data_IF_873594023193
#
_entry.id   IF_873594023193
#
_cell.length_a   1.000
_cell.length_b   1.000
_cell.length_c   1.000
_cell.angle_alpha   90.00
_cell.angle_beta   90.00
_cell.angle_gamma   90.00
#
_symmetry.space_group_name_H-M   'P 1'
#
loop_
_entity.id
_entity.type
_entity.pdbx_description
1 polymer ?
#
# COMPACT_ATOMS: atom_id res chain seq x y z
N UNK A 1 6.14 10.74 -0.50
CA UNK A 1 7.20 10.13 -1.68
C UNK A 1 7.43 10.92 -2.74
N UNK A 2 6.59 11.37 -3.75
CA UNK A 2 6.73 12.87 -4.68
C UNK A 2 7.70 14.05 -3.89
N UNK A 3 6.95 14.44 -2.73
CA UNK A 3 7.59 15.54 -1.87
C UNK A 3 9.44 15.53 -1.66
N UNK A 4 9.67 14.30 -1.39
CA UNK A 4 10.79 13.41 -0.73
C UNK A 4 12.25 13.33 -2.16
N UNK A 5 11.53 12.96 -3.33
CA UNK A 5 12.41 12.57 -4.29
C UNK A 5 12.32 12.85 -5.44
N UNK A 6 11.84 14.69 -5.82
CA UNK A 6 11.90 15.55 -6.90
C UNK A 6 10.61 15.68 -7.90
N UNK A 7 9.17 15.28 -6.94
CA UNK A 7 8.37 15.82 -7.39
C UNK A 7 7.58 14.94 -9.01
N UNK A 8 7.95 16.01 -9.88
CA UNK A 8 6.99 15.62 -11.31
C UNK A 8 7.97 14.33 -11.42
N UNK A 9 9.31 14.28 -11.76
CA UNK A 9 10.53 13.59 -11.77
C UNK A 9 10.29 12.34 -11.18
N UNK A 10 10.05 11.86 -10.11
CA UNK A 10 9.62 10.61 -9.45
C UNK A 10 8.00 10.57 -10.15
N UNK A 11 7.07 11.42 -10.11
CA UNK A 11 6.03 10.64 -10.53
C UNK A 11 6.37 9.95 -11.77
N UNK A 12 7.11 10.60 -12.96
CA UNK A 12 7.23 9.95 -14.13
C UNK A 12 8.10 8.49 -14.23
N UNK A 13 9.05 8.67 -13.31
CA UNK A 13 9.69 6.96 -13.01
C UNK A 13 8.66 5.98 -12.22
N UNK A 14 7.38 6.51 -11.54
CA UNK A 14 6.48 5.81 -11.17
C UNK A 14 5.18 5.19 -11.80
N UNK A 15 5.08 6.12 -12.69
CA UNK A 15 4.62 5.33 -14.05
C UNK A 15 5.07 4.57 -15.03
N UNK A 16 6.49 4.92 -15.14
CA UNK A 16 7.00 4.01 -15.97
C UNK A 16 6.94 2.77 -14.96
N UNK A 17 7.37 2.25 -14.15
CA UNK A 17 7.57 1.41 -12.92
C UNK A 17 6.44 0.70 -13.52
N UNK A 18 5.13 1.75 -12.96
CA UNK A 18 4.27 0.88 -12.80
C UNK A 18 3.64 -0.08 -14.35
N UNK A 19 3.81 0.27 -15.31
CA UNK A 19 3.92 -0.09 -16.44
C UNK A 19 4.09 -0.97 -16.91
N UNK A 20 5.56 -0.88 -17.03
CA UNK A 20 6.72 -2.07 -17.64
C UNK A 20 7.15 -2.88 -16.81
N UNK A 21 7.34 -2.71 -15.00
CA UNK A 21 7.35 -3.63 -14.48
C UNK A 21 5.95 -4.36 -13.68
N UNK A 22 5.27 -3.33 -12.74
CA UNK A 22 3.90 -3.62 -12.06
C UNK A 22 3.19 -4.15 -12.65
N UNK A 23 2.36 -4.12 -14.40
CA UNK A 23 1.72 -4.85 -14.89
C UNK A 23 2.03 -6.11 -15.37
N UNK A 24 3.18 -6.57 -15.77
CA UNK A 24 3.98 -7.70 -15.80
C UNK A 24 3.85 -8.79 -14.35
N UNK A 25 3.96 -8.33 -13.84
CA UNK A 25 4.13 -8.82 -12.50
C UNK A 25 2.48 -9.19 -12.12
N UNK A 26 1.50 -7.63 -11.47
CA UNK A 26 0.53 -8.13 -11.73
C UNK A 26 -0.28 -9.20 -12.44
N UNK A 27 -0.10 -8.89 -13.59
CA UNK A 27 -0.71 -10.01 -14.78
C UNK A 27 0.21 -11.81 -14.66
N UNK A 28 1.42 -11.94 -14.05
CA UNK A 28 1.70 -12.83 -13.68
C UNK A 28 0.67 -13.59 -12.01
N UNK A 29 0.50 -12.77 -11.62
CA UNK A 29 0.04 -13.09 -9.76
C UNK A 29 -1.39 -13.40 -10.18
N UNK A 30 -1.93 -12.75 -11.05
CA UNK A 30 -3.45 -12.72 -11.28
C UNK A 30 -3.68 -13.98 -12.06
N UNK A 31 -2.78 -14.72 -12.96
CA UNK A 31 -2.99 -15.80 -13.90
C UNK A 31 -2.62 -17.11 -13.03
N UNK A 32 -1.66 -16.65 -12.43
CA UNK A 32 -1.14 -18.18 -11.32
C UNK A 32 -2.34 -17.99 -10.30
N UNK A 33 -2.74 -17.46 -9.35
CA UNK A 33 -4.16 -17.09 -8.97
C UNK A 33 -5.17 -17.87 -9.15
N UNK A 34 -5.59 -17.06 -10.44
CA UNK A 34 -7.13 -17.50 -11.24
C UNK A 34 -6.42 -19.55 -11.46
N UNK A 35 -5.63 -19.27 -11.94
CA UNK A 35 -5.67 -20.84 -12.78
C UNK A 35 -5.17 -21.82 -11.58
N UNK A 36 -5.23 -21.70 -10.34
CA UNK A 36 -5.06 -22.55 -9.29
C UNK A 36 -5.91 -22.54 -8.33
N UNK A 37 -7.39 -21.62 -8.29
CA UNK A 37 -8.18 -21.15 -7.39
C UNK A 37 -7.80 -21.13 -5.79
N UNK A 38 -6.20 -21.19 -5.29
CA UNK A 38 -6.04 -21.46 -4.09
C UNK A 38 -5.23 -20.15 -3.86
N UNK A 39 -4.79 -20.06 -2.24
CA UNK A 39 -4.34 -19.28 -1.21
C UNK A 39 -2.88 -18.83 -2.35
N UNK A 40 -2.30 -18.17 -1.56
CA UNK A 40 -0.99 -17.55 -2.19
C UNK A 40 0.42 -18.78 -2.54
N UNK A 41 -0.22 -19.60 -1.04
CA UNK A 41 0.95 -20.90 -0.72
C UNK A 41 0.32 -22.09 -1.63
N UNK A 42 -1.14 -22.64 -1.81
CA UNK A 42 -1.25 -23.68 -2.18
C UNK A 42 -1.20 -23.78 -3.83
N UNK A 43 -1.76 -22.18 -4.22
CA UNK A 43 -1.03 -21.51 -5.73
C UNK A 43 0.05 -22.51 -5.74
N UNK A 44 1.50 -22.42 -5.61
CA UNK A 44 2.68 -23.08 -5.66
C UNK A 44 2.29 -24.82 -5.63
N UNK A 45 2.05 -24.96 -4.86
CA UNK A 45 1.52 -26.50 -4.12
C UNK A 45 0.70 -27.27 -5.91
N UNK A 46 -0.17 -26.47 -6.00
CA UNK A 46 -1.00 -27.18 -7.42
C UNK A 46 -0.48 -26.94 -8.51
N UNK A 47 0.51 -25.31 -8.68
CA UNK A 47 1.24 -25.43 -9.89
C UNK A 47 2.43 -26.12 -10.36
N UNK A 48 3.47 -26.76 -9.13
CA UNK A 48 4.35 -26.47 -9.16
C UNK A 48 4.72 -28.12 -7.95
N UNK A 49 4.13 -29.17 -8.26
CA UNK A 49 3.96 -30.23 -7.42
C UNK A 49 5.20 -30.93 -7.04
N UNK A 50 5.47 -31.50 -5.74
CA UNK A 50 6.50 -31.69 -4.91
C UNK A 50 8.32 -30.90 -5.14
N UNK A 51 7.83 -29.92 -5.67
CA UNK A 51 9.24 -28.37 -5.79
C UNK A 51 9.33 -27.80 -4.77
N UNK A 52 10.17 -27.03 -4.18
CA UNK A 52 10.29 -25.91 -3.18
C UNK A 52 9.39 -24.95 -2.99
N UNK A 53 8.81 -24.37 -4.45
CA UNK A 53 8.20 -23.20 -4.94
C UNK A 53 7.47 -22.78 -4.15
N UNK A 54 6.59 -23.76 -2.79
CA UNK A 54 5.54 -23.11 -2.09
C UNK A 54 5.99 -22.87 -1.20
N UNK A 55 7.67 -22.34 -0.97
CA UNK A 55 7.89 -21.21 -0.16
C UNK A 55 7.77 -20.23 -0.69
N UNK A 56 7.96 -19.58 -1.76
CA UNK A 56 7.55 -17.90 -2.43
C UNK A 56 5.79 -18.01 -1.91
N UNK A 57 4.83 -18.78 -1.96
CA UNK A 57 3.59 -18.50 -1.51
C UNK A 57 3.67 -18.37 0.07
N UNK A 58 4.54 -19.07 0.68
CA UNK A 58 4.75 -18.90 2.03
C UNK A 58 5.13 -17.71 2.48
N UNK A 59 6.61 -16.91 1.64
CA UNK A 59 7.22 -15.51 2.09
C UNK A 59 6.41 -14.27 1.99
N UNK A 60 5.19 -14.49 0.76
CA UNK A 60 3.90 -13.55 0.58
C UNK A 60 3.27 -13.41 1.69
N UNK A 61 2.96 -14.62 2.62
CA UNK A 61 1.67 -14.29 3.42
C UNK A 61 2.61 -14.01 4.48
N UNK A 62 3.92 -14.21 4.99
CA UNK A 62 4.33 -13.31 5.62
C UNK A 62 4.94 -11.99 5.83
N UNK A 63 5.22 -11.92 4.05
CA UNK A 63 5.15 -10.59 3.88
C UNK A 63 3.60 -9.64 3.89
N UNK A 64 2.93 -10.16 3.61
CA UNK A 64 1.32 -9.34 3.72
C UNK A 64 0.98 -9.29 5.57
N UNK A 65 1.33 -10.32 6.15
CA UNK A 65 1.57 -9.96 7.58
C UNK A 65 2.34 -9.08 8.52
N UNK A 66 3.42 -9.19 8.15
CA UNK A 66 4.30 -8.08 8.44
C UNK A 66 4.29 -6.30 8.25
N UNK A 67 3.95 -6.65 6.70
CA UNK A 67 3.32 -5.24 6.23
C UNK A 67 1.87 -4.41 7.02
N UNK A 68 1.02 -5.48 7.31
CA UNK A 68 0.01 -4.94 8.18
C UNK A 68 0.15 -4.80 9.66
N UNK A 69 1.50 -5.42 9.88
CA UNK A 69 1.67 -5.27 11.46
C UNK A 69 2.12 -3.48 11.42
N UNK A 70 2.85 -2.96 10.79
CA UNK A 70 3.19 -1.53 10.53
C UNK A 70 2.34 -0.57 10.07
N UNK A 71 1.50 -1.45 8.93
CA UNK A 71 0.54 -0.42 8.54
C UNK A 71 -0.71 0.03 8.85
N UNK A 72 -1.05 -1.40 10.12
CA UNK A 72 -2.09 -0.91 11.28
C UNK A 72 -1.96 -0.24 12.18
N UNK A 73 -0.42 0.19 12.41
CA UNK A 73 -0.04 1.63 13.11
C UNK A 73 -0.29 2.81 12.65
N UNK A 74 0.31 2.86 11.47
CA UNK A 74 -0.09 4.38 10.65
C UNK A 74 -1.78 4.43 10.60
N UNK A 75 -2.63 3.26 10.10
CA UNK A 75 -3.80 3.43 9.90
C UNK A 75 -4.49 3.95 10.91
N UNK A 76 -3.97 3.65 12.44
CA UNK A 76 -4.49 3.53 13.85
C UNK A 76 -4.03 5.52 14.02
N UNK A 77 -3.34 5.80 13.65
CA UNK A 77 -3.48 7.18 13.26
C UNK A 77 -4.27 7.82 13.04
N UNK A 78 -4.67 8.13 11.73
CA UNK A 78 -5.75 8.34 11.24
C UNK A 78 -6.79 8.21 11.94
N UNK A 79 -7.15 7.16 12.25
CA UNK A 79 -8.58 7.31 13.30
C UNK A 79 -8.65 8.22 14.33
N UNK A 80 -7.21 8.51 15.27
CA UNK A 80 -7.42 9.61 15.59
C UNK A 80 -7.35 10.58 15.10
N UNK A 81 -6.61 10.70 14.07
CA UNK A 81 -6.83 12.41 13.55
C UNK A 81 -8.33 12.62 13.21
N UNK A 82 -9.27 12.18 12.82
CA UNK A 82 -10.87 11.26 12.41
C UNK A 82 -11.26 12.17 13.91
N UNK A 83 -11.02 11.60 15.56
CA UNK A 83 -11.39 12.11 16.55
C UNK A 83 -11.05 13.29 16.71
N UNK A 84 -9.55 14.17 16.68
CA UNK A 84 -9.59 14.71 16.48
C UNK A 84 -10.25 16.13 15.74
N UNK A 85 -10.09 16.37 14.53
CA UNK A 85 -10.48 16.97 13.44
C UNK A 85 -12.46 17.19 13.68
N UNK A 86 -13.16 16.01 14.12
CA UNK A 86 -14.54 16.08 14.77
C UNK A 86 -15.01 16.64 16.26
N UNK A 87 -13.65 16.41 17.07
CA UNK A 87 -13.64 17.14 18.48
C UNK A 87 -13.18 18.62 18.59
N UNK A 88 -12.77 18.89 16.92
CA UNK A 88 -12.20 20.47 17.18
C UNK A 88 -10.99 20.72 17.76
N UNK A 89 -10.29 19.59 18.08
CA UNK A 89 -9.34 19.34 19.30
C UNK A 89 -8.21 20.87 18.49
N UNK A 90 -7.90 20.71 17.16
CA UNK A 90 -6.89 21.65 16.58
C UNK A 90 -6.71 23.16 17.10
N UNK A 91 -8.04 23.43 17.12
CA UNK A 91 -8.06 24.61 17.66
C UNK A 91 -7.42 25.42 18.90
N UNK A 92 -7.15 26.55 18.67
CA UNK A 92 -5.95 27.15 19.77
C UNK A 92 -4.68 26.61 20.30
N UNK A 93 -4.54 25.84 20.09
CA UNK A 93 -2.88 25.31 20.23
C UNK A 93 -2.09 25.14 19.10
N UNK A 94 -0.68 26.61 20.13
CA UNK A 94 0.53 26.73 18.92
C UNK A 94 1.72 25.79 18.49
N UNK A 95 1.58 24.83 19.26
CA UNK A 95 2.55 23.91 18.77
C UNK A 95 1.87 22.91 18.33
N UNK A 96 1.23 22.55 17.46
CA UNK A 96 0.94 21.14 16.72
C UNK A 96 1.72 19.94 17.01
N UNK A 97 2.87 20.10 16.42
CA UNK A 97 3.90 19.04 16.54
C UNK A 97 4.04 18.16 17.84
N UNK A 98 3.39 19.54 19.09
CA UNK A 98 3.75 18.68 19.96
C UNK A 98 2.27 17.48 20.29
N UNK A 99 1.06 18.11 19.32
CA UNK A 99 -0.37 17.00 19.19
C UNK A 99 0.23 15.36 19.00
N UNK A 100 1.27 15.61 17.74
CA UNK A 100 1.32 14.16 17.18
C UNK A 100 2.51 13.73 17.71
N UNK A 101 3.80 14.22 18.16
CA UNK A 101 4.82 13.65 18.81
C UNK A 101 4.35 12.92 20.54
N UNK A 102 3.22 13.44 21.16
CA UNK A 102 2.43 12.99 22.22
C UNK A 102 1.75 11.86 22.39
N UNK A 103 1.20 12.43 20.72
CA UNK A 103 0.18 10.74 20.28
C UNK A 103 0.70 9.89 20.33
N UNK A 104 2.13 9.29 19.35
CA UNK A 104 2.92 8.10 19.13
C UNK A 104 3.57 8.22 20.14
N UNK A 105 4.10 8.75 20.99
CA UNK A 105 4.59 8.33 22.08
C UNK A 105 3.68 8.02 23.46
N UNK A 106 2.44 8.58 23.55
CA UNK A 106 1.82 8.01 24.51
C UNK A 106 1.19 6.60 24.30
N UNK A 107 1.91 5.89 25.01
CA UNK A 107 1.75 3.90 25.07
C UNK A 107 0.60 3.36 24.66
N UNK A 108 -0.20 3.71 25.38
CA UNK A 108 -1.67 3.51 25.22
C UNK A 108 -2.85 3.78 24.58
N UNK A 109 -2.75 5.55 24.12
CA UNK A 109 -3.42 6.30 23.22
C UNK A 109 -2.93 5.27 21.74
N UNK A 110 -2.04 5.49 21.59
CA UNK A 110 -1.32 4.85 20.24
C UNK A 110 -2.01 3.18 19.83
N UNK A 111 -1.64 2.77 21.04
CA UNK A 111 -1.83 1.06 21.13
C UNK A 111 -3.41 1.25 20.48
N UNK A 112 -4.18 1.40 21.31
CA UNK A 112 -5.73 2.07 21.51
C UNK A 112 -6.15 1.68 20.00
N UNK A 113 -5.70 3.11 19.86
CA UNK A 113 -6.30 3.05 18.04
C UNK A 113 -5.41 2.23 17.15
N UNK A 114 -4.53 1.47 17.27
CA UNK A 114 -3.96 0.36 16.50
C UNK A 114 -4.81 -1.02 16.61
N UNK A 115 -5.17 -1.22 18.00
CA UNK A 115 -6.08 -2.25 18.09
C UNK A 115 -7.38 -1.98 17.60
N UNK A 116 -7.70 -0.72 18.10
CA UNK A 116 -9.23 0.06 17.28
C UNK A 116 -9.35 -0.06 15.64
N UNK A 117 -8.61 0.08 15.31
CA UNK A 117 -8.00 -0.36 13.58
C UNK A 117 -8.15 -2.01 12.92
N UNK A 118 -7.48 -2.69 13.68
CA UNK A 118 -7.26 -4.24 13.35
C UNK A 118 -8.81 -4.85 13.57
N UNK A 119 -9.39 -4.08 15.02
CA UNK A 119 -10.59 -4.96 15.21
C UNK A 119 -11.59 -4.34 14.14
N UNK A 120 -11.71 -3.11 13.60
CA UNK A 120 -12.32 -3.24 12.29
C UNK A 120 -12.08 -3.53 11.11
N UNK A 121 -10.69 -3.52 10.38
CA UNK A 121 -10.14 -4.42 9.83
C UNK A 121 -10.86 -6.11 9.62
N UNK A 122 -10.75 -6.92 11.07
CA UNK A 122 -11.01 -7.80 11.15
C UNK A 122 -12.62 -8.40 11.30
N UNK A 123 -13.22 -7.63 11.89
CA UNK A 123 -14.64 -7.01 12.21
C UNK A 123 -15.47 -7.53 10.16
N UNK A 124 -14.59 -6.62 9.30
CA UNK A 124 -14.76 -6.68 7.84
C UNK A 124 -14.24 -7.69 7.18
N UNK A 125 -13.56 -8.54 7.71
CA UNK A 125 -12.91 -9.93 6.53
C UNK A 125 -14.28 -11.43 7.19
N UNK A 126 -14.44 -10.71 9.11
CA UNK A 126 -15.40 -12.18 9.55
C UNK A 126 -16.20 -12.19 8.37
N UNK A 127 -17.23 -11.13 7.72
CA UNK A 127 -18.33 -11.61 6.79
C UNK A 127 -17.67 -11.95 5.23
N UNK A 128 -16.67 -12.39 5.18
CA UNK A 128 -16.02 -13.23 3.90
C UNK A 128 -16.11 -12.32 3.12
N UNK A 129 -16.23 -12.74 1.47
CA UNK A 129 -15.41 -11.94 0.32
C UNK A 129 -16.63 -11.27 0.12
N UNK A 130 -17.66 -11.64 -0.12
CA UNK A 130 -19.08 -11.13 -0.77
C UNK A 130 -19.35 -10.29 0.09
N UNK A 131 -19.95 -10.58 1.24
CA UNK A 131 -20.76 -9.72 2.47
C UNK A 131 -20.21 -8.66 3.07
N UNK A 132 -18.51 -9.00 3.21
CA UNK A 132 -17.67 -8.27 3.75
C UNK A 132 -16.39 -7.75 2.90
N UNK A 133 -15.47 -7.95 2.17
CA UNK A 133 -14.61 -7.39 1.48
C UNK A 133 -15.61 -6.06 0.39
N UNK A 134 -15.92 -7.18 -0.52
CA UNK A 134 -16.51 -6.85 -1.55
C UNK A 134 -17.90 -5.83 -1.44
N UNK A 135 -19.11 -5.93 -0.53
CA UNK A 135 -19.72 -4.94 0.16
C UNK A 135 -18.91 -3.74 0.36
N UNK A 136 -18.43 -3.50 1.40
CA UNK A 136 -17.38 -2.44 2.18
C UNK A 136 -16.78 -1.66 0.98
N UNK A 137 -15.78 -2.52 0.35
CA UNK A 137 -14.89 -1.44 -0.89
C UNK A 137 -15.95 -1.01 -2.03
N UNK A 138 -17.11 -2.07 -2.31
CA UNK A 138 -18.41 -0.91 -3.34
C UNK A 138 -18.63 0.34 -2.50
N UNK A 139 -18.85 0.59 -1.78
CA UNK A 139 -19.13 1.66 -0.60
C UNK A 139 -18.22 2.47 -0.39
N UNK A 140 -16.99 2.21 0.30
CA UNK A 140 -15.82 3.23 0.78
C UNK A 140 -15.36 3.60 -0.52
N UNK A 141 -14.78 2.87 -1.90
CA UNK A 141 -13.81 3.60 -3.07
C UNK A 141 -14.67 4.59 -3.70
N UNK A 142 -16.14 4.84 -4.56
CA UNK A 142 -16.71 6.01 -4.72
C UNK A 142 -16.29 6.82 -3.77
N UNK A 143 -17.11 7.09 -2.45
CA UNK A 143 -17.00 7.93 -1.59
C UNK A 143 -15.67 8.35 -1.38
N UNK A 144 -14.31 7.74 -1.48
CA UNK A 144 -12.99 7.96 -1.79
C UNK A 144 -12.72 8.98 -2.92
N UNK A 145 -13.29 8.87 -4.12
CA UNK A 145 -12.94 9.41 -5.37
C UNK A 145 -13.35 10.57 -5.10
N UNK A 146 -14.82 10.65 -4.36
CA UNK A 146 -15.70 11.95 -3.69
C UNK A 146 -15.12 12.78 -3.51
N UNK A 147 -14.34 12.70 -2.55
CA UNK A 147 -13.85 12.93 -1.23
C UNK A 147 -12.17 13.97 -1.91
N UNK A 148 -11.37 13.02 -2.78
CA UNK A 148 -10.26 13.43 -3.38
C UNK A 148 -10.44 14.19 -4.16
N UNK A 149 -11.92 14.40 -5.20
CA UNK A 149 -12.15 14.71 -6.11
C UNK A 149 -12.05 16.68 -5.72
N UNK A 150 -13.41 16.04 -4.55
CA UNK A 150 -13.70 17.77 -3.09
C UNK A 150 -12.61 18.48 -2.85
N UNK A 151 -11.42 17.54 -2.04
CA UNK A 151 -10.11 18.36 -1.85
C UNK A 151 -9.04 18.62 -2.86
N UNK A 152 -8.89 17.95 -3.84
CA UNK A 152 -8.38 18.36 -4.80
C UNK A 152 -8.70 19.69 -5.78
N UNK A 153 -10.12 19.99 -6.17
CA UNK A 153 -11.02 21.44 -5.81
C UNK A 153 -10.49 22.53 -5.37
N UNK A 154 -10.54 22.16 -4.01
CA UNK A 154 -10.71 22.71 -3.30
C UNK A 154 -9.30 23.32 -3.04
N UNK A 155 -8.28 22.08 -3.34
CA UNK A 155 -6.45 22.83 -3.01
C UNK A 155 -6.41 23.41 -4.40
N UNK A 156 -6.90 23.39 -5.33
CA UNK A 156 -6.74 24.31 -6.29
C UNK A 156 -7.10 25.88 -6.51
N UNK A 157 -7.62 26.24 -5.46
CA UNK A 157 -8.02 27.46 -5.29
C UNK A 157 -7.04 28.21 -4.83
N UNK A 158 -6.29 27.81 -4.05
CA UNK A 158 -5.33 28.49 -2.69
C UNK A 158 -4.54 29.00 -3.62
N UNK A 159 -3.18 30.06 -3.06
CA UNK A 159 -2.59 30.62 -3.61
C UNK A 159 -1.37 30.01 -4.16
N UNK A 160 -0.57 29.15 -3.64
CA UNK A 160 0.25 28.29 -4.09
C UNK A 160 -0.28 27.41 -5.29
N UNK A 161 -1.01 27.00 -5.33
CA UNK A 161 -1.61 26.18 -6.49
C UNK A 161 -0.69 26.14 -7.71
N UNK A 162 -0.62 27.07 -8.12
CA UNK A 162 0.59 27.02 -9.77
C UNK A 162 1.63 26.67 -9.49
N UNK A 163 2.37 26.87 -8.34
CA UNK A 163 3.79 26.25 -7.75
C UNK A 163 3.77 24.83 -7.37
N UNK A 164 2.45 24.39 -6.40
CA UNK A 164 2.26 23.11 -6.83
C UNK A 164 2.04 21.93 -7.48
N UNK A 165 1.31 22.50 -8.23
CA UNK A 165 1.18 21.81 -9.69
C UNK A 165 1.92 21.76 -10.69
N UNK A 166 2.90 22.82 -10.77
CA UNK A 166 4.55 23.07 -11.69
C UNK A 166 4.90 22.03 -10.76
N UNK A 167 5.06 21.80 -9.56
CA UNK A 167 6.17 20.68 -8.88
C UNK A 167 5.91 19.58 -8.84
N UNK A 168 5.02 19.24 -9.00
CA UNK A 168 3.99 17.93 -9.66
C UNK A 168 4.20 17.45 -10.90
N UNK A 169 3.80 18.40 -11.66
CA UNK A 169 4.04 18.02 -13.55
C UNK A 169 5.01 18.37 -14.19
N UNK A 170 5.64 19.57 -14.19
CA UNK A 170 7.15 19.62 -14.57
C UNK A 170 8.58 18.97 -13.80
N UNK A 171 8.99 17.72 -14.30
CA UNK A 171 9.80 17.42 -13.95
C UNK A 171 11.00 17.81 -13.99
N UNK A 172 11.70 17.86 -13.15
CA UNK A 172 13.13 18.08 -13.03
C UNK A 172 14.23 16.82 -13.10
N UNK A 173 14.53 16.42 -14.33
CA UNK A 173 15.04 15.56 -14.27
C UNK A 173 16.81 15.19 -13.71
N UNK A 174 17.19 16.23 -13.39
CA UNK A 174 18.37 16.65 -12.30
C UNK A 174 18.95 16.40 -11.08
N UNK A 175 17.05 16.33 -10.42
CA UNK A 175 17.11 16.00 -9.10
C UNK A 175 16.78 14.45 -9.25
N UNK A 176 16.95 14.12 -10.05
CA UNK A 176 16.64 12.31 -10.02
C UNK A 176 17.58 11.82 -8.98
N UNK A 177 17.69 11.00 -8.07
CA UNK A 177 19.25 10.45 -7.65
C UNK A 177 18.63 8.65 -7.99
N UNK A 178 19.59 7.93 -7.03
CA UNK A 178 19.58 6.56 -7.63
C UNK A 178 18.22 5.75 -6.74
N UNK A 179 18.26 6.78 -5.52
CA UNK A 179 17.29 6.06 -4.22
C UNK A 179 16.21 6.76 -4.72
N UNK A 180 15.94 7.38 -5.17
CA UNK A 180 15.04 8.21 -5.92
C UNK A 180 13.84 7.48 -7.13
N UNK A 181 14.73 7.09 -7.90
CA UNK A 181 14.32 5.67 -8.83
C UNK A 181 14.04 4.74 -7.77
N UNK A 182 14.66 3.88 -7.18
CA UNK A 182 14.65 2.71 -6.28
C UNK A 182 13.08 2.82 -5.47
N UNK A 183 12.98 4.31 -4.42
CA UNK A 183 11.89 4.78 -3.98
C UNK A 183 10.67 4.27 -4.91
N UNK A 184 10.86 5.08 -6.24
CA UNK A 184 9.52 4.91 -7.77
C UNK A 184 9.48 3.15 -7.59
N UNK A 185 10.88 2.51 -7.74
CA UNK A 185 10.01 1.41 -7.60
C UNK A 185 9.58 0.44 -6.70
N UNK A 186 9.68 0.53 -5.48
CA UNK A 186 9.13 0.79 -4.51
C UNK A 186 7.58 0.64 -4.02
N UNK A 187 7.47 1.95 -4.20
CA UNK A 187 5.94 3.10 -4.38
C UNK A 187 5.06 2.01 -5.85
N UNK A 188 5.76 1.64 -6.54
CA UNK A 188 4.91 1.18 -7.66
C UNK A 188 4.16 -0.47 -7.16
N UNK A 189 5.52 -1.18 -6.66
CA UNK A 189 5.43 -2.54 -6.20
C UNK A 189 3.95 -1.97 -4.31
N UNK A 190 4.20 -1.15 -4.06
CA UNK A 190 3.56 -1.03 -2.89
C UNK A 190 2.26 -1.18 -3.18
N UNK A 191 1.84 -0.09 -4.09
CA UNK A 191 0.78 0.98 -4.68
C UNK A 191 -0.24 -0.60 -5.16
N UNK A 192 0.08 -1.20 -6.05
CA UNK A 192 -0.20 -2.09 -6.71
C UNK A 192 -0.48 -3.78 -6.14
N UNK A 193 0.38 -3.35 -5.21
CA UNK A 193 -0.10 -4.47 -4.11
C UNK A 193 0.73 -5.85 -4.67
N UNK A 194 1.67 -5.52 -5.30
CA UNK A 194 2.53 -6.59 -5.89
C UNK A 194 3.55 -7.68 -5.21
N UNK A 195 4.12 -8.85 -5.37
CA UNK A 195 4.81 -9.52 -4.35
C UNK A 195 4.27 -9.95 -2.94
N UNK A 196 2.99 -9.44 -2.29
CA UNK A 196 2.87 -9.87 -1.06
C UNK A 196 1.55 -10.77 -1.09
N UNK A 197 1.50 -11.70 -2.45
CA UNK A 197 0.45 -12.53 -2.23
C UNK A 197 -1.46 -11.94 -1.96
N UNK A 198 -1.38 -10.88 -2.45
CA UNK A 198 -2.40 -10.15 -2.43
C UNK A 198 -3.24 -10.42 -3.68
N UNK A 199 -2.82 -10.20 -4.78
CA UNK A 199 -3.45 -10.66 -6.24
C UNK A 199 -3.67 -11.97 -6.47
N UNK A 200 -2.33 -12.70 -5.90
CA UNK A 200 -2.57 -14.13 -5.85
C UNK A 200 -3.48 -14.57 -5.13
N UNK A 201 -4.28 -13.92 -3.59
CA UNK A 201 -5.53 -14.90 -2.95
C UNK A 201 -6.44 -14.03 -3.63
N UNK A 202 -6.96 -13.06 -4.34
CA UNK A 202 -8.19 -12.04 -4.83
C UNK A 202 -7.70 -12.93 -6.36
N UNK A 203 -7.30 -13.22 -6.90
CA UNK A 203 -7.61 -14.32 -8.37
C UNK A 203 -7.81 -15.53 -8.07
N UNK A 204 -7.80 -15.94 -7.10
CA UNK A 204 -8.15 -17.07 -7.04
C UNK A 204 -9.81 -17.23 -6.51
N UNK A 205 -10.32 -16.03 -6.92
CA UNK A 205 -11.86 -15.80 -6.24
C UNK A 205 -12.42 -15.26 -7.97
N UNK A 206 -11.61 -14.98 -9.14
CA UNK A 206 -11.98 -14.15 -10.48
C UNK A 206 -12.51 -15.18 -10.88
N UNK A 207 -14.08 -15.66 -11.69
CA UNK A 207 -14.09 -16.08 -12.48
C UNK A 207 -13.58 -16.17 -13.57
N UNK A 208 -13.64 -17.68 -14.47
CA UNK A 208 -12.38 -17.94 -15.78
C UNK A 208 -12.75 -17.28 -16.70
N UNK A 209 -14.00 -16.76 -16.83
CA UNK A 209 -14.13 -15.96 -17.97
C UNK A 209 -14.29 -14.38 -18.15
N UNK A 210 -13.60 -14.17 -17.30
CA UNK A 210 -13.61 -12.52 -16.83
C UNK A 210 -12.03 -12.33 -17.64
N UNK A 211 -11.77 -11.11 -18.54
CA UNK A 211 -10.78 -10.55 -18.85
C UNK A 211 -9.58 -9.86 -18.14
N UNK A 212 -8.46 -10.47 -17.62
CA UNK A 212 -7.32 -10.33 -16.51
C UNK A 212 -6.22 -9.47 -17.20
N UNK A 213 -6.05 -9.27 -18.54
CA UNK A 213 -5.65 -8.05 -18.71
C UNK A 213 -6.33 -6.56 -18.72
N UNK A 214 -7.78 -6.48 -18.97
CA UNK A 214 -8.83 -5.67 -18.37
C UNK A 214 -8.31 -5.00 -17.54
N UNK A 215 -8.58 -5.86 -16.51
CA UNK A 215 -8.71 -5.53 -15.35
C UNK A 215 -7.52 -4.97 -14.76
N UNK A 216 -6.43 -5.76 -14.74
CA UNK A 216 -4.81 -4.85 -14.72
C UNK A 216 -4.87 -3.76 -15.07
N UNK A 217 -5.10 -3.02 -16.34
CA UNK A 217 -5.32 -2.56 -16.96
C UNK A 217 -6.07 -0.99 -16.20
N UNK A 218 -7.29 -1.67 -15.85
CA UNK A 218 -8.36 -0.88 -15.03
C UNK A 218 -7.84 -0.43 -13.66
N UNK A 219 -7.28 -1.30 -12.45
CA UNK A 219 -6.01 -1.37 -11.98
C UNK A 219 -5.01 -0.43 -11.81
N UNK A 220 -4.53 -0.41 -13.00
CA UNK A 220 -3.31 0.67 -12.82
C UNK A 220 -3.61 1.87 -13.17
N UNK A 221 -4.58 2.20 -13.90
CA UNK A 221 -5.10 3.62 -14.75
C UNK A 221 -5.82 4.01 -13.03
N UNK A 222 -6.68 3.54 -12.56
CA UNK A 222 -7.18 3.73 -11.57
C UNK A 222 -6.08 4.42 -10.24
N UNK A 223 -5.50 3.42 -9.97
CA UNK A 223 -4.66 3.79 -9.07
C UNK A 223 -3.59 5.14 -9.27
N UNK A 224 -3.24 5.10 -10.28
CA UNK A 224 -2.31 6.09 -10.61
C UNK A 224 -2.73 7.23 -10.93
N UNK A 225 -3.83 7.35 -11.21
CA UNK A 225 -5.41 8.42 -11.18
C UNK A 225 -5.60 9.15 -9.67
N UNK A 226 -6.28 8.18 -9.02
CA UNK A 226 -5.80 8.43 -7.39
C UNK A 226 -4.55 9.30 -7.07
N UNK A 227 -3.50 8.56 -7.11
CA UNK A 227 -1.79 8.68 -6.64
C UNK A 227 -1.68 10.50 -7.14
N UNK A 228 -2.16 10.69 -8.61
CA UNK A 228 -2.23 12.34 -9.14
C UNK A 228 -3.49 13.14 -8.30
N UNK A 229 -4.26 12.38 -8.02
CA UNK A 229 -5.52 13.19 -7.12
C UNK A 229 -5.18 13.70 -6.02
N UNK A 230 -4.22 12.39 -5.48
CA UNK A 230 -3.68 12.85 -3.75
C UNK A 230 -2.27 14.31 -4.14
N UNK A 231 -2.04 13.97 -4.83
CA UNK A 231 -1.07 15.01 -5.14
C UNK A 231 -1.24 16.63 -5.54
N UNK A 232 -2.37 16.43 -6.00
CA UNK A 232 -2.91 17.59 -6.22
C UNK A 232 -3.60 18.43 -5.48
N UNK A 233 -4.72 17.58 -4.55
CA UNK A 233 -5.16 17.63 -3.01
C UNK A 233 -3.86 18.08 -2.18
N UNK A 234 -2.92 17.52 -2.26
CA UNK A 234 -1.51 18.11 -0.72
C UNK A 234 -0.86 18.91 -1.17
N UNK A 235 -0.48 18.98 -2.57
CA UNK A 235 1.05 20.02 -2.85
C UNK A 235 0.43 21.42 -3.11
N UNK A 236 -0.87 21.55 -3.88
CA UNK A 236 -0.81 23.02 -3.43
C UNK A 236 -0.88 23.69 -2.19
N UNK A 237 -1.29 22.66 -1.18
CA UNK A 237 -2.20 23.42 0.04
C UNK A 237 -0.69 23.28 0.51
N UNK A 238 0.31 22.23 0.62
CA UNK A 238 2.28 22.72 0.94
C UNK A 238 2.39 23.79 0.61
N UNK A 239 2.33 24.04 -0.59
CA UNK A 239 2.76 25.57 -0.99
C UNK A 239 2.58 26.52 -0.68
N UNK A 240 1.25 26.73 -0.72
CA UNK A 240 0.01 27.66 0.12
C UNK A 240 0.48 28.58 1.43
N UNK A 241 0.80 27.29 2.08
CA UNK A 241 1.49 27.18 3.45
C UNK A 241 2.67 27.18 3.85
N UNK A 242 3.69 27.92 2.92
CA UNK A 242 5.25 27.83 2.48
C UNK A 242 5.51 26.13 3.72
N UNK A 243 5.10 25.20 3.41
CA UNK A 243 5.86 24.27 3.76
C UNK A 243 6.73 23.61 3.08
N UNK A 244 7.86 22.95 3.81
CA UNK A 244 8.74 22.07 3.56
C UNK A 244 7.90 20.78 2.43
N UNK A 245 7.97 20.31 1.39
CA UNK A 245 7.47 19.35 0.90
C UNK A 245 8.09 18.00 1.38
N UNK A 246 9.08 17.79 1.80
CA UNK A 246 10.63 16.65 2.17
C UNK A 246 9.99 16.67 3.66
N UNK A 247 9.00 16.91 3.99
CA UNK A 247 8.57 16.36 5.43
C UNK A 247 8.28 14.77 6.12
N UNK A 248 8.16 14.04 5.02
CA UNK A 248 8.19 13.04 4.65
C UNK A 248 6.59 12.27 5.31
N UNK A 249 6.34 11.03 6.08
CA UNK A 249 5.28 11.15 6.46
C UNK A 249 4.79 11.85 7.71
N UNK A 250 5.25 12.62 8.47
CA UNK A 250 5.37 13.73 8.81
C UNK A 250 4.01 14.97 8.85
N UNK A 251 4.36 14.94 7.19
CA UNK A 251 3.81 15.90 6.14
C UNK A 251 2.03 15.90 6.20
N UNK A 252 1.47 14.79 6.54
CA UNK A 252 0.04 14.81 6.98
C UNK A 252 -0.29 14.97 8.21
N UNK A 253 0.07 14.36 9.15
CA UNK A 253 -0.33 14.02 10.38
C UNK A 253 0.30 15.37 11.33
N UNK A 254 1.54 16.40 10.94
CA UNK A 254 1.96 17.58 11.74
C UNK A 254 1.67 18.69 10.53
N UNK A 255 1.60 18.73 9.45
CA UNK A 255 1.01 19.72 8.71
C UNK A 255 -0.04 19.94 7.84
N UNK A 256 -0.95 19.16 7.46
CA UNK A 256 -2.23 19.38 7.02
C UNK A 256 -2.92 19.76 8.16
N UNK A 257 -3.45 19.64 9.43
CA UNK A 257 -3.80 20.21 10.40
C UNK A 257 -3.94 21.55 10.15
N UNK A 258 -2.69 21.90 10.15
CA UNK A 258 -2.01 23.44 10.09
C UNK A 258 -3.17 24.14 8.96
N UNK A 259 -2.62 23.40 7.58
CA UNK A 259 -3.16 23.69 6.60
C UNK A 259 -4.93 24.42 6.79
N UNK A 260 -5.53 23.12 7.68
CA UNK A 260 -6.87 23.42 7.84
C UNK A 260 -7.52 24.13 8.40
N UNK A 261 -6.80 24.15 9.60
CA UNK A 261 -7.04 25.67 10.70
C UNK A 261 -6.90 27.12 9.21
N UNK A 262 -6.31 27.15 8.64
CA UNK A 262 -6.37 28.87 7.86
C UNK A 262 -7.21 28.67 6.76
N UNK A 263 -8.08 27.37 6.19
CA UNK A 263 -8.67 27.44 5.43
C UNK A 263 -10.36 28.08 6.16
N UNK A 264 -11.49 28.35 4.68
CA UNK A 264 -12.54 28.80 5.35
C UNK A 264 -13.03 27.19 5.36
N UNK A 265 -13.84 27.06 6.71
CA UNK A 265 -14.75 25.74 6.69
C UNK A 265 -13.45 24.53 7.32
N UNK A 266 -12.27 24.79 6.99
CA UNK A 266 -10.96 23.92 7.41
C UNK A 266 -11.45 22.84 8.66
N UNK A 267 -12.12 22.96 9.65
CA UNK A 267 -13.01 21.22 9.95
C UNK A 267 -13.67 20.36 9.44
N UNK A 268 -14.67 21.00 8.46
CA UNK A 268 -15.00 20.03 6.91
C UNK A 268 -14.15 19.79 6.22
N UNK A 269 -12.41 20.45 6.05
CA UNK A 269 -11.75 19.67 5.49
C UNK A 269 -11.08 18.52 5.99
N UNK A 270 -10.68 18.75 6.90
CA UNK A 270 -9.91 17.85 7.66
C UNK A 270 -10.69 17.20 8.24
N UNK A 271 -11.72 16.86 8.39
CA UNK A 271 -12.63 15.46 9.00
C UNK A 271 -12.93 14.63 7.40
N UNK A 272 -13.35 15.44 6.05
CA UNK A 272 -13.50 14.56 5.12
C UNK A 272 -12.26 14.44 4.75
N UNK A 273 -10.73 14.55 4.89
CA UNK A 273 -9.36 14.37 4.69
C UNK A 273 -8.93 13.49 5.46
N UNK A 274 -9.51 12.86 6.81
CA UNK A 274 -9.50 12.05 8.17
C UNK A 274 -9.44 10.51 7.26
N UNK A 275 -11.42 11.05 6.91
CA UNK A 275 -12.24 9.74 6.92
C UNK A 275 -11.45 9.21 5.53
N UNK A 276 -11.27 10.20 4.48
CA UNK A 276 -10.54 9.80 3.01
C UNK A 276 -9.29 8.58 3.65
N UNK A 277 -8.68 9.05 4.22
CA UNK A 277 -7.13 8.39 4.37
C UNK A 277 -7.46 7.49 5.52
N UNK A 278 -8.47 7.26 6.27
CA UNK A 278 -8.99 6.10 6.88
C UNK A 278 -9.77 4.91 5.97
N UNK A 279 -10.28 5.61 5.16
CA UNK A 279 -11.29 4.65 4.04
C UNK A 279 -10.00 3.79 3.33
N UNK A 280 -8.91 4.98 2.72
CA UNK A 280 -8.18 4.43 2.04
C UNK A 280 -7.11 3.51 2.71
N UNK A 281 -6.91 3.83 4.16
CA UNK A 281 -6.25 2.59 4.75
C UNK A 281 -7.14 1.33 5.15
N UNK A 282 -8.02 1.52 5.25
CA UNK A 282 -8.86 0.08 5.57
C UNK A 282 -8.84 -0.53 4.20
N UNK A 283 -9.31 0.07 2.97
CA UNK A 283 -9.42 -1.25 1.69
C UNK A 283 -8.17 -1.50 1.77
N UNK A 284 -6.81 -1.15 2.00
CA UNK A 284 -5.48 -1.84 1.58
C UNK A 284 -5.33 -2.91 2.60
N UNK A 285 -5.82 -2.38 4.43
CA UNK A 285 -5.69 -3.21 5.38
C UNK A 285 -6.76 -4.60 5.31
N UNK A 286 -7.53 -4.56 4.91
CA UNK A 286 -8.56 -5.78 4.17
C UNK A 286 -8.06 -6.77 3.61
N UNK A 287 -7.26 -6.02 2.26
CA UNK A 287 -6.77 -7.20 1.31
C UNK A 287 -5.05 -7.47 2.14
N UNK A 288 -4.53 -6.91 2.64
CA UNK A 288 -3.47 -7.28 3.39
C UNK A 288 -3.74 -8.39 4.36
N UNK A 289 -5.01 -8.96 5.37
CA UNK A 289 -5.41 -9.57 5.87
C UNK A 289 -6.37 -10.84 5.28
N UNK A 290 -7.03 -10.78 4.40
CA UNK A 290 -7.27 -11.42 3.66
C UNK A 290 -6.15 -12.66 3.48
N UNK A 291 -4.44 -12.24 2.98
CA UNK A 291 -3.80 -13.39 2.51
C UNK A 291 -3.59 -14.56 3.47
N UNK A 292 -3.42 -14.23 5.00
CA UNK A 292 -2.99 -15.15 6.11
C UNK A 292 -4.43 -15.62 6.19
N UNK A 293 -5.65 -15.37 6.00
CA UNK A 293 -6.59 -16.01 6.73
C UNK A 293 -6.87 -16.70 5.59
N UNK A 294 -6.76 -16.27 4.25
CA UNK A 294 -6.94 -17.47 3.49
C UNK A 294 -6.47 -18.72 3.76
N UNK A 295 -5.21 -18.45 3.85
CA UNK A 295 -4.35 -19.73 3.91
C UNK A 295 -4.68 -20.30 5.37
N UNK A 296 -5.12 -19.85 6.24
CA UNK A 296 -5.59 -20.54 7.39
C UNK A 296 -6.98 -21.23 7.19
N UNK A 297 -8.10 -20.68 6.37
CA UNK A 297 -9.11 -21.39 6.05
C UNK A 297 -8.66 -22.42 4.95
N UNK A 298 -7.85 -22.61 4.38
CA UNK A 298 -7.42 -23.36 3.12
C UNK A 298 -6.48 -24.62 3.05
N UNK A 299 -5.48 -24.42 3.91
CA UNK A 299 -4.63 -24.81 4.29
C UNK A 299 -4.49 -25.85 5.72
N UNK A 300 -5.07 -25.35 7.01
CA UNK A 300 -5.35 -25.48 8.03
C UNK A 300 -6.80 -25.39 8.09
N UNK A 301 -7.77 -26.17 7.68
CA UNK A 301 -9.24 -25.61 7.60
C UNK A 301 -9.83 -25.55 8.86
N UNK A 302 -8.90 -24.63 9.25
CA UNK A 302 -10.15 -23.48 10.21
C UNK A 302 -11.52 -22.93 9.85
N UNK A 303 -12.29 -22.72 10.32
CA UNK A 303 -13.20 -21.63 9.77
C UNK A 303 -13.27 -20.59 9.98
N UNK A 304 -13.61 -19.34 8.97
CA UNK A 304 -13.44 -18.62 8.63
C UNK A 304 -13.24 -17.50 10.00
N UNK A 305 -14.37 -17.70 10.68
CA UNK A 305 -13.99 -16.22 12.01
C UNK A 305 -13.16 -16.68 13.15
N UNK A 306 -12.75 -17.95 12.84
CA UNK A 306 -11.59 -18.16 13.97
C UNK A 306 -10.32 -17.99 13.64
N UNK A 307 -10.21 -18.26 11.83
CA UNK A 307 -9.14 -18.07 11.42
C UNK A 307 -8.81 -16.37 11.40
N UNK A 308 -9.76 -15.55 10.79
CA UNK A 308 -9.78 -14.12 10.90
C UNK A 308 -9.27 -13.74 12.56
N UNK A 309 -9.79 -14.26 13.48
CA UNK A 309 -9.33 -13.87 14.85
C UNK A 309 -8.09 -14.13 15.10
N UNK A 310 -7.66 -15.74 14.95
CA UNK A 310 -5.94 -15.49 14.94
C UNK A 310 -5.24 -15.01 14.46
N UNK A 311 -5.17 -14.53 12.98
CA UNK A 311 -4.62 -13.84 11.85
C UNK A 311 -4.69 -12.04 12.33
N UNK A 312 -5.42 -11.86 13.09
CA UNK A 312 -6.09 -10.47 13.52
C UNK A 312 -4.92 -9.98 14.56
N UNK A 313 -5.10 -11.40 15.52
CA UNK A 313 -4.31 -11.22 17.03
C UNK A 313 -3.12 -11.04 16.70
N UNK A 314 -2.73 -12.50 15.59
CA UNK A 314 -1.28 -12.41 15.77
C UNK A 314 -0.28 -10.72 15.37
N UNK A 315 -1.21 -10.50 14.14
CA UNK A 315 -0.96 -9.55 13.50
C UNK A 315 -0.97 -7.78 14.44
N UNK A 316 -1.99 -8.19 14.64
CA UNK A 316 -2.11 -6.53 16.13
C UNK A 316 -1.06 -7.38 17.11
N UNK A 317 -0.41 -8.15 17.75
CA UNK A 317 0.26 -8.29 18.77
C UNK A 317 1.52 -8.03 17.95
N UNK A 318 2.69 -8.45 16.54
CA UNK A 318 3.50 -8.03 16.37
C UNK A 318 2.94 -6.25 15.97
N UNK A 319 2.68 -5.70 15.47
CA UNK A 319 2.04 -4.18 14.88
C UNK A 319 1.89 -3.47 16.27
N UNK A 320 1.66 -4.11 17.84
CA UNK A 320 2.11 -3.36 18.86
C UNK A 320 3.24 -2.61 19.62
N UNK A 321 4.32 -3.66 18.75
CA UNK A 321 6.07 -3.29 19.03
C UNK A 321 6.24 -2.82 18.09
N UNK A 322 5.88 -2.33 16.98
CA UNK A 322 6.08 -1.02 15.92
C UNK A 322 5.43 -0.21 16.08
N UNK A 323 3.90 -0.26 17.05
CA UNK A 323 3.24 1.26 17.34
C UNK A 323 4.62 1.42 19.01
N UNK A 324 4.79 0.71 19.69
CA UNK A 324 5.53 1.14 21.19
C UNK A 324 7.08 1.68 20.83
N UNK A 325 7.10 1.18 19.36
CA UNK A 325 8.59 1.72 18.82
C UNK A 325 8.68 3.49 18.67
N UNK A 326 7.75 3.99 18.49
CA UNK A 326 7.44 5.54 19.14
C UNK A 326 7.66 5.91 20.38
N UNK A 327 7.52 5.14 21.44
CA UNK A 327 7.12 5.73 22.35
C UNK A 327 8.31 4.89 23.79
N UNK A 328 7.54 3.69 24.40
CA UNK A 328 8.68 3.12 25.49
C UNK A 328 9.11 2.48 24.99
N UNK A 329 9.30 1.77 23.56
CA UNK A 329 10.11 0.79 22.89
C UNK A 329 11.08 1.52 21.98
N UNK A 330 11.39 3.17 22.46
CA UNK A 330 12.34 3.56 21.06
C UNK A 330 13.56 3.35 21.26
N UNK A 331 14.22 2.59 22.36
CA UNK A 331 15.48 2.68 22.86
C UNK A 331 15.84 1.12 22.12
N UNK A 332 14.90 0.63 21.47
CA UNK A 332 15.10 -0.63 21.27
C UNK A 332 15.22 -0.51 19.46
N UNK A 333 16.42 -0.75 19.14
CA UNK A 333 16.58 -0.77 17.66
C UNK A 333 17.66 -1.90 16.90
N UNK A 334 16.86 -2.27 15.96
CA UNK A 334 17.22 -3.18 14.92
C UNK A 334 18.33 -2.31 13.34
N UNK A 335 20.04 -2.80 13.87
CA UNK A 335 20.86 -1.93 12.88
C UNK A 335 20.62 -0.61 12.77
N UNK A 336 20.27 -0.04 14.30
CA UNK A 336 20.36 1.56 14.14
C UNK A 336 18.58 2.05 13.72
N UNK A 337 17.91 1.40 13.19
CA UNK A 337 16.45 1.63 13.06
C UNK A 337 15.87 1.58 14.39
N UNK A 338 14.48 2.10 13.89
CA UNK A 338 13.51 1.82 15.41
C UNK A 338 12.61 0.31 14.59
N UNK A 339 12.03 0.00 15.83
CA UNK A 339 11.13 -1.40 15.07
C UNK A 339 10.39 -1.70 13.90
N UNK A 340 9.31 0.06 13.98
CA UNK A 340 8.74 0.16 12.96
C UNK A 340 10.02 0.32 11.20
N UNK A 341 10.44 0.93 11.85
CA UNK A 341 11.64 0.87 10.31
C UNK A 341 12.28 0.30 9.85
N UNK A 342 12.46 -0.57 10.55
CA UNK A 342 13.05 -2.05 10.35
C UNK A 342 12.47 -3.14 9.57
N UNK A 343 11.26 -3.05 9.96
CA UNK A 343 9.93 -3.78 9.66
C UNK A 343 9.49 -3.45 8.04
N UNK A 344 9.33 -2.13 7.85
CA UNK A 344 9.06 -1.08 6.80
C UNK A 344 10.14 -1.66 5.60
N UNK A 345 11.60 -1.56 6.32
CA UNK A 345 12.34 -1.38 4.96
C UNK A 345 12.73 -3.06 5.22
N UNK A 346 12.44 -3.62 5.95
CA UNK A 346 12.38 -5.14 5.51
C UNK A 346 11.13 -5.33 4.69
N UNK A 347 10.21 -5.24 5.08
CA UNK A 347 9.35 -5.24 3.74
C UNK A 347 9.01 -4.53 2.24
N UNK A 348 9.38 -3.49 2.45
CA UNK A 348 9.26 -2.38 1.24
C UNK A 348 10.72 -2.40 0.15
N UNK A 349 11.59 -2.95 0.73
CA UNK A 349 13.13 -2.95 0.22
C UNK A 349 13.49 -4.40 -0.32
N UNK A 350 13.35 -5.66 0.34
CA UNK A 350 13.48 -7.00 0.04
C UNK A 350 12.63 -7.87 0.08
N UNK A 351 11.21 -7.85 0.85
CA UNK A 351 10.44 -9.04 0.69
C UNK A 351 9.46 -8.47 -0.61
N UNK A 352 8.93 -7.25 -0.74
CA UNK A 352 8.17 -7.36 -1.67
C UNK A 352 8.90 -7.23 -2.99
N UNK A 353 10.31 -6.57 -3.68
CA UNK A 353 10.86 -6.70 -4.67
C UNK A 353 11.61 -7.94 -4.92
N UNK A 354 11.85 -9.29 -3.82
CA UNK A 354 11.72 -10.73 -3.95
C UNK A 354 11.26 -11.40 -4.63
N UNK A 355 9.63 -11.19 -3.73
CA UNK A 355 8.58 -11.52 -4.12
C UNK A 355 8.22 -11.18 -5.31
N UNK A 356 8.00 -9.88 -5.73
CA UNK A 356 7.68 -9.62 -7.47
C UNK A 356 8.82 -10.29 -8.65
N UNK A 357 10.19 -10.74 -8.03
CA UNK A 357 11.11 -11.50 -9.11
C UNK A 357 10.65 -13.18 -8.80
N UNK A 358 10.67 -13.95 -7.98
CA UNK A 358 10.33 -15.40 -7.76
C UNK A 358 8.97 -15.33 -8.14
N UNK A 359 7.89 -14.60 -8.52
CA UNK A 359 6.71 -14.40 -9.14
C UNK A 359 7.52 -14.69 -10.71
N UNK A 360 7.63 -13.77 -11.30
CA UNK A 360 7.98 -13.38 -12.62
C UNK A 360 8.79 -14.17 -13.21
N UNK A 361 9.97 -14.83 -12.46
CA UNK A 361 10.97 -16.29 -12.53
C UNK A 361 9.96 -17.32 -12.28
N UNK A 362 8.71 -17.94 -11.90
CA UNK A 362 7.97 -18.78 -11.73
C UNK A 362 7.23 -18.57 -13.47
N UNK A 363 6.79 -17.46 -13.56
CA UNK A 363 5.46 -17.18 -14.73
C UNK A 363 6.63 -17.49 -15.91
N UNK A 364 7.73 -16.96 -16.00
CA UNK A 364 8.40 -16.60 -17.09
C UNK A 364 9.37 -17.67 -17.55
N UNK A 365 9.81 -18.63 -16.49
CA UNK A 365 10.79 -20.10 -16.75
C UNK A 365 10.54 -21.15 -16.56
N UNK A 366 9.66 -21.27 -15.09
CA UNK A 366 9.91 -22.51 -14.42
C UNK A 366 7.74 -23.03 -15.14
N UNK A 367 7.03 -22.31 -15.14
CA UNK A 367 5.52 -22.55 -15.50
C UNK A 367 5.62 -22.87 -17.31
N UNK A 368 4.43 -23.77 -17.32
CA UNK A 368 4.60 -23.74 -18.87
C UNK A 368 3.59 -22.71 -19.54
N UNK A 369 4.25 -22.06 -20.77
CA UNK A 369 3.83 -20.92 -21.13
C UNK A 369 2.23 -21.04 -21.92
N UNK A 370 1.64 -22.09 -22.08
CA UNK A 370 0.57 -22.55 -22.62
C UNK A 370 -0.69 -22.35 -21.37
N UNK A 371 -0.24 -22.02 -19.88
CA UNK A 371 -0.73 -22.19 -18.82
C UNK A 371 -0.74 -20.58 -18.98
N UNK A 372 0.35 -20.00 -18.92
CA UNK A 372 -0.19 -18.04 -19.16
C UNK A 372 -0.95 -17.97 -20.59
N UNK A 373 -0.61 -17.84 -21.41
CA UNK A 373 -1.48 -17.93 -22.20
C UNK A 373 -2.82 -18.00 -22.32
N UNK A 374 -3.62 -19.06 -21.84
CA UNK A 374 -4.70 -19.56 -21.63
C UNK A 374 -5.66 -18.73 -20.71
N UNK A 375 -4.46 -18.45 -19.60
CA UNK A 375 -5.37 -17.19 -18.57
C UNK A 375 -5.36 -15.49 -19.21
N UNK A 376 -4.20 -15.16 -19.83
CA UNK A 376 -3.97 -14.06 -19.96
C UNK A 376 -4.73 -13.32 -21.43
N UNK A 377 -4.99 -14.29 -22.35
CA UNK A 377 -5.19 -14.07 -23.65
C UNK A 377 -6.91 -15.06 -24.52
N UNK A 378 -7.53 -14.18 -24.67
CA UNK A 378 -8.53 -14.31 -25.60
C UNK A 378 -7.73 -14.33 -26.88
N UNK A 379 -6.45 -13.27 -27.19
CA UNK A 379 -5.91 -13.31 -27.90
C UNK A 379 -4.47 -13.35 -28.23
N UNK A 380 -3.58 -13.33 -27.64
CA UNK A 380 -2.53 -14.28 -27.69
C UNK A 380 -1.25 -12.79 -28.12
N UNK A 381 -1.44 -11.61 -27.60
CA UNK A 381 -0.70 -10.42 -28.25
C UNK A 381 0.28 -10.29 -26.96
N UNK A 382 0.37 -11.02 -25.80
CA UNK A 382 1.09 -10.42 -24.67
C UNK A 382 2.61 -11.59 -24.82
N UNK A 383 3.38 -11.16 -25.21
CA UNK A 383 4.53 -11.67 -25.20
C UNK A 383 5.17 -12.37 -24.25
N UNK A 384 5.77 -13.03 -23.82
CA UNK A 384 6.32 -14.08 -22.41
C UNK A 384 7.59 -13.22 -22.10
N UNK A 385 8.20 -12.42 -23.27
CA UNK A 385 9.37 -11.26 -22.83
C UNK A 385 9.29 -10.65 -22.39
N UNK A 386 7.99 -10.00 -21.55
CA UNK A 386 7.51 -8.93 -20.60
C UNK A 386 8.15 -9.71 -19.40
N UNK A 387 7.29 -10.95 -18.87
CA UNK A 387 7.46 -11.79 -18.01
C UNK A 387 8.69 -12.11 -17.62
N UNK A 388 9.98 -12.35 -18.55
CA UNK A 388 11.26 -12.25 -18.66
C UNK A 388 12.36 -11.54 -18.22
N UNK A 389 11.77 -9.65 -18.91
CA UNK A 389 12.33 -8.88 -18.47
C UNK A 389 12.19 -7.88 -17.14
N UNK A 390 10.88 -7.96 -16.80
CA UNK A 390 10.68 -7.36 -15.02
C UNK A 390 11.45 -7.97 -14.37
N UNK A 391 11.77 -9.38 -13.79
CA UNK A 391 12.77 -9.80 -12.66
C UNK A 391 14.24 -9.35 -13.31
N UNK A 392 14.42 -9.54 -14.24
CA UNK A 392 16.16 -9.01 -14.63
C UNK A 392 16.48 -7.72 -14.44
N UNK A 393 14.66 -6.31 -14.74
CA UNK A 393 15.27 -4.75 -14.40
C UNK A 393 15.18 -5.03 -12.93
N UNK A 394 14.00 -5.78 -12.33
CA UNK A 394 14.20 -5.76 -10.85
C UNK A 394 15.19 -5.45 -9.83
N UNK A 395 16.38 -6.89 -10.54
CA UNK A 395 17.42 -7.50 -9.62
C UNK A 395 18.27 -6.80 -9.93
N UNK A 396 18.61 -5.74 -11.40
CA UNK A 396 19.60 -4.42 -11.16
C UNK A 396 19.11 -3.66 -10.43
N UNK A 397 18.16 -3.30 -10.16
CA UNK A 397 17.63 -2.26 -9.12
C UNK A 397 17.84 -2.57 -8.11
N UNK A 398 17.76 -4.14 -7.59
CA UNK A 398 18.11 -4.26 -6.02
C UNK A 398 19.88 -4.54 -6.13
N UNK A 399 20.61 -4.60 -6.82
CA UNK A 399 21.87 -4.67 -7.03
C UNK A 399 22.31 -3.42 -6.47
N UNK A 400 21.95 -2.35 -7.08
CA UNK A 400 22.31 -1.39 -6.89
C UNK A 400 22.24 -0.47 -6.04
N UNK A 401 20.86 -0.73 -4.96
CA UNK A 401 21.00 -0.37 -4.38
C UNK A 401 21.95 -1.50 -2.72
N UNK A 402 22.04 -2.44 -2.65
CA UNK A 402 22.79 -2.95 -1.71
C UNK A 402 24.20 -2.18 -2.31
N UNK A 403 24.43 -1.68 -3.08
CA UNK A 403 26.13 -1.11 -3.68
C UNK A 403 27.06 -2.22 -4.04
N UNK A 404 26.16 -2.76 -4.98
CA UNK A 404 27.39 -4.14 -5.30
C UNK A 404 27.41 -3.35 -6.94
N UNK A 405 26.49 -2.83 -7.44
CA UNK A 405 26.90 -2.34 -8.98
C UNK A 405 26.65 -0.46 -8.50
#
# INVERSE_FOLDING_TARGET
>A
MAGTNGGGAFLLVYIFFTIAIGLPVMLAEFSLGRRSQQNALGTFRVLAPGTKWFLFGLLSIIAAALILSFYGTVSGWTLEYVWLSISNSFQGQSAEDSIFTNFISHPYKALLWHIGFMFLTGAIIMGGVQKGIERYSKLMMPLLFIIIIALSINSMTLSGSAEGLRFLFFPKLSELTADSILSALGQAFFSLSVGMGILLTYASYIPKNDNLTGISLKVIITDTLVAILAGIAILPAVFSFHIDPQAGPGLVFLTLPKVFQGLPAGEIWAILFFILLTFAALTSAISLLEVPVAYLVEEKKLKRPWATVIATLVITCIGSFNTLSFGPLRHVQIFGMSLFDACDYLCSNILLPLGGILICIFAGWYLDKSILYSEISNNGSLKTRFFRLAPICIFLILLNVLGII
#
